data_IF_973783693261
#
_entry.id   IF_973783693261
#
_cell.length_a   1.000
_cell.length_b   1.000
_cell.length_c   1.000
_cell.angle_alpha   90.00
_cell.angle_beta   90.00
_cell.angle_gamma   90.00
#
_symmetry.space_group_name_H-M   'P 1'
#
loop_
_entity.id
_entity.type
_entity.pdbx_description
1 polymer ?
#
# COMPACT_ATOMS: atom_id res chain seq x y z
N UNK A 1 39.81 -30.13 -8.34
CA UNK A 1 38.85 -28.61 -8.89
C UNK A 1 37.39 -29.17 -8.66
N UNK A 2 37.29 -30.60 -8.94
CA UNK A 2 35.70 -31.03 -9.00
C UNK A 2 35.15 -30.81 -7.41
N UNK A 3 35.87 -31.51 -6.33
CA UNK A 3 35.71 -31.69 -5.22
C UNK A 3 35.16 -30.74 -4.26
N UNK A 4 35.68 -29.72 -4.51
CA UNK A 4 35.26 -27.65 -3.88
C UNK A 4 34.37 -27.88 -4.80
N UNK A 5 33.77 -28.11 -6.00
CA UNK A 5 32.59 -27.45 -6.65
C UNK A 5 31.56 -28.57 -6.23
N UNK A 6 31.75 -29.64 -6.02
CA UNK A 6 30.36 -30.88 -5.67
C UNK A 6 30.02 -30.40 -3.84
N UNK A 7 30.91 -29.48 -3.22
CA UNK A 7 30.95 -29.19 -1.91
C UNK A 7 30.26 -27.62 -1.86
N UNK A 8 30.33 -26.80 -3.11
CA UNK A 8 29.49 -25.61 -3.06
C UNK A 8 28.27 -25.91 -3.87
N UNK A 9 28.06 -27.23 -4.69
CA UNK A 9 26.76 -27.31 -5.02
C UNK A 9 25.52 -28.02 -4.29
N UNK A 10 26.36 -28.49 -2.52
CA UNK A 10 25.83 -29.27 -1.78
C UNK A 10 25.02 -27.87 -0.96
N UNK A 11 25.72 -26.89 -0.29
CA UNK A 11 25.14 -25.61 0.44
C UNK A 11 24.31 -24.94 -0.77
N UNK A 12 23.86 -24.91 -1.45
CA UNK A 12 23.15 -24.45 -1.97
C UNK A 12 21.27 -24.79 -2.27
N UNK A 13 21.62 -26.31 -1.60
CA UNK A 13 20.13 -27.21 -1.51
C UNK A 13 19.50 -26.76 0.08
N UNK A 14 20.47 -26.13 0.95
CA UNK A 14 20.02 -25.79 2.22
C UNK A 14 19.60 -23.81 2.35
N UNK A 15 19.00 -23.34 1.09
CA UNK A 15 18.87 -21.84 1.36
C UNK A 15 17.20 -22.05 1.68
N UNK A 16 16.74 -21.91 3.06
CA UNK A 16 15.61 -21.96 2.61
C UNK A 16 14.96 -20.67 2.21
N UNK A 17 14.00 -20.98 0.99
CA UNK A 17 13.55 -19.88 0.06
C UNK A 17 12.04 -19.53 1.02
N UNK A 18 12.62 -18.49 2.24
CA UNK A 18 11.44 -17.21 2.60
C UNK A 18 11.26 -16.76 1.90
N UNK A 19 10.73 -16.98 0.92
CA UNK A 19 9.41 -15.92 0.18
C UNK A 19 8.23 -16.16 1.63
N UNK A 20 8.88 -14.87 2.23
CA UNK A 20 7.99 -14.05 3.35
C UNK A 20 6.96 -13.50 2.41
N UNK A 21 5.66 -14.83 2.25
CA UNK A 21 4.44 -14.29 2.47
C UNK A 21 3.92 -13.51 2.97
N UNK A 22 4.41 -12.01 2.92
CA UNK A 22 3.58 -10.91 3.55
C UNK A 22 2.23 -11.06 2.51
N UNK A 23 1.26 -11.69 3.20
CA UNK A 23 0.27 -11.64 3.25
C UNK A 23 -0.39 -10.60 4.19
N UNK A 24 -0.06 -9.44 3.20
CA UNK A 24 -0.58 -8.13 3.52
C UNK A 24 -2.49 -8.96 4.11
N UNK A 25 -2.58 -8.21 5.42
CA UNK A 25 -3.61 -8.60 5.86
C UNK A 25 -4.29 -8.09 5.75
N UNK A 26 -5.40 -8.05 4.32
CA UNK A 26 -6.19 -7.39 3.71
C UNK A 26 -7.08 -6.55 4.56
N UNK A 27 -7.61 -6.54 5.81
CA UNK A 27 -8.38 -5.98 6.66
C UNK A 27 -7.50 -4.71 7.22
N UNK A 28 -6.01 -4.73 7.49
CA UNK A 28 -5.01 -3.58 7.45
C UNK A 28 -4.73 -2.70 6.53
N UNK A 29 -5.11 -3.47 5.21
CA UNK A 29 -4.74 -2.41 3.94
C UNK A 29 -6.05 -1.67 4.23
N UNK A 30 -7.41 -2.23 4.07
CA UNK A 30 -8.66 -1.45 4.09
C UNK A 30 -8.75 -0.94 5.43
N UNK A 31 -8.21 -0.89 6.46
CA UNK A 31 -7.83 0.26 7.28
C UNK A 31 -7.15 1.10 6.90
N UNK A 32 -5.89 0.61 6.23
CA UNK A 32 -4.80 2.26 6.14
C UNK A 32 -5.45 2.94 5.07
N UNK A 33 -6.06 2.88 4.11
CA UNK A 33 -6.61 2.98 2.73
C UNK A 33 -8.26 4.35 3.61
N UNK A 34 -8.83 3.42 4.60
CA UNK A 34 -9.68 4.38 5.09
C UNK A 34 -9.39 5.37 5.75
N UNK A 35 -8.17 5.36 6.32
CA UNK A 35 -7.45 5.93 7.13
C UNK A 35 -6.85 7.37 6.61
N UNK A 36 -6.37 6.71 5.44
CA UNK A 36 -5.76 8.04 4.89
C UNK A 36 -7.01 8.33 4.00
N UNK A 37 -7.82 7.91 3.54
CA UNK A 37 -9.40 8.57 2.73
C UNK A 37 -9.67 9.63 4.05
N UNK A 38 -9.90 9.44 5.22
CA UNK A 38 -10.51 10.13 6.13
C UNK A 38 -9.86 11.36 6.34
N UNK A 39 -8.21 11.36 6.77
CA UNK A 39 -7.30 11.88 6.60
C UNK A 39 -7.36 13.43 5.73
N UNK A 40 -7.40 12.73 4.41
CA UNK A 40 -7.13 13.89 3.45
C UNK A 40 -8.62 14.71 3.47
N UNK A 41 -9.71 13.61 3.17
CA UNK A 41 -10.69 14.37 2.64
C UNK A 41 -11.68 15.33 3.54
N UNK A 42 -11.39 14.75 4.78
CA UNK A 42 -11.83 16.02 5.87
C UNK A 42 -11.48 17.42 5.69
N UNK A 43 -10.17 17.82 5.89
CA UNK A 43 -9.61 18.87 5.36
C UNK A 43 -10.53 19.94 3.97
N UNK A 44 -10.32 18.72 3.03
CA UNK A 44 -10.84 19.01 1.58
C UNK A 44 -12.20 19.37 1.34
N UNK A 45 -12.87 18.66 2.35
CA UNK A 45 -14.97 19.32 2.37
C UNK A 45 -14.44 20.64 3.36
N UNK A 46 -14.28 20.27 4.34
CA UNK A 46 -14.03 21.99 4.95
C UNK A 46 -13.35 23.03 4.01
N UNK A 47 -12.86 23.09 3.30
CA UNK A 47 -12.59 24.13 2.10
C UNK A 47 -13.54 24.16 1.45
N UNK A 48 -14.01 22.86 0.60
CA UNK A 48 -15.26 22.96 -0.25
C UNK A 48 -16.40 24.17 0.23
N UNK A 49 -16.69 23.88 1.70
CA UNK A 49 -17.85 24.12 2.28
C UNK A 49 -17.43 25.72 2.36
N UNK A 50 -16.13 26.06 2.76
CA UNK A 50 -15.83 27.24 2.56
C UNK A 50 -15.81 28.63 1.28
N UNK A 51 -15.86 27.56 0.26
CA UNK A 51 -16.44 28.41 -1.22
C UNK A 51 -17.95 27.90 -1.71
N UNK A 52 -18.61 27.00 -0.74
CA UNK A 52 -19.73 26.94 -1.55
C UNK A 52 -20.01 26.07 -3.04
N UNK A 53 -18.72 25.25 -3.25
CA UNK A 53 -18.75 24.70 -4.14
C UNK A 53 -19.08 23.31 -4.30
N UNK A 54 -20.18 23.25 -4.95
CA UNK A 54 -21.16 21.61 -4.92
C UNK A 54 -19.94 20.85 -5.41
N UNK A 55 -19.38 20.65 -6.53
CA UNK A 55 -18.69 20.12 -7.12
C UNK A 55 -17.07 19.56 -6.42
N UNK A 56 -17.21 20.45 -5.83
CA UNK A 56 -15.52 20.22 -4.66
C UNK A 56 -15.86 18.82 -3.81
N UNK A 57 -16.75 18.76 -3.49
CA UNK A 57 -17.13 17.56 -3.17
C UNK A 57 -16.82 16.42 -3.08
N UNK A 58 -17.16 16.39 -4.69
CA UNK A 58 -17.33 15.34 -5.21
C UNK A 58 -15.45 14.73 -5.56
N UNK A 59 -15.13 16.06 -6.33
CA UNK A 59 -14.07 16.03 -6.56
C UNK A 59 -12.63 15.48 -5.95
N UNK A 60 -13.11 16.13 -4.45
CA UNK A 60 -12.35 15.83 -2.96
C UNK A 60 -12.58 13.95 -2.81
N UNK A 61 -13.67 13.43 -3.12
CA UNK A 61 -13.75 11.85 -2.65
C UNK A 61 -12.83 11.45 -3.87
N UNK A 62 -12.95 11.67 -5.24
CA UNK A 62 -12.56 10.79 -6.50
C UNK A 62 -10.55 11.06 -5.90
N UNK A 63 -10.45 12.10 -6.09
CA UNK A 63 -9.12 12.01 -5.88
C UNK A 63 -8.53 12.07 -4.95
N UNK A 64 -8.88 11.85 -3.76
CA UNK A 64 -8.57 11.49 -2.27
C UNK A 64 -7.95 9.85 -2.65
N UNK A 65 -9.20 9.06 -2.99
CA UNK A 65 -9.38 7.55 -3.49
C UNK A 65 -8.22 7.11 -4.02
N UNK A 66 -8.13 8.01 -5.40
CA UNK A 66 -6.91 8.01 -6.36
C UNK A 66 -5.52 7.76 -5.74
N UNK A 67 -5.11 9.50 -4.58
CA UNK A 67 -3.96 8.96 -4.12
C UNK A 67 -3.89 8.33 -2.95
N UNK A 68 -4.64 7.67 -2.24
CA UNK A 68 -4.58 7.02 -1.19
C UNK A 68 -3.97 5.60 -1.92
N UNK A 69 -4.92 5.11 -3.37
CA UNK A 69 -5.15 3.77 -3.82
C UNK A 69 -2.85 3.93 -4.50
N UNK A 70 -2.65 5.16 -5.00
CA UNK A 70 -1.62 5.33 -5.62
C UNK A 70 -0.14 5.14 -4.56
N UNK A 71 -0.45 5.76 -3.55
CA UNK A 71 0.36 5.40 -2.00
C UNK A 71 0.47 4.49 -1.70
N UNK A 72 -0.13 3.39 -2.45
CA UNK A 72 -0.12 1.90 -1.77
C UNK A 72 -0.73 1.42 -0.33
N UNK A 73 -1.88 2.52 0.39
CA UNK A 73 -2.35 2.55 1.91
C UNK A 73 -3.82 2.01 1.13
#
# INVERSE_FOLDING_TARGET
>A
MNKFIFFLLLLSVFLPAQATNYGINRQEQVNAQDDCVQRILKPCIEKCESNEDTNCVQLCKENTKNECRQAGE
#
